data_IF_952528050285
#
_entry.id   IF_952528050285
#
_cell.length_a   1.000
_cell.length_b   1.000
_cell.length_c   1.000
_cell.angle_alpha   90.00
_cell.angle_beta   90.00
_cell.angle_gamma   90.00
#
_symmetry.space_group_name_H-M   'P 1'
#
loop_
_entity.id
_entity.type
_entity.pdbx_description
1 polymer ?
#
# COMPACT_ATOMS: atom_id res chain seq x y z
N UNK A 1 7.71 -23.84 -12.38
CA UNK A 1 6.32 -23.70 -12.04
C UNK A 1 5.57 -24.47 -11.46
N UNK A 2 5.11 -23.85 -10.15
CA UNK A 2 4.00 -24.16 -9.19
C UNK A 2 3.71 -23.03 -8.24
N UNK A 3 2.50 -22.70 -9.04
CA UNK A 3 1.77 -21.94 -8.54
C UNK A 3 0.95 -22.69 -7.29
N UNK A 4 1.10 -22.53 -6.01
CA UNK A 4 0.46 -23.84 -5.26
C UNK A 4 -0.89 -23.34 -4.76
N UNK A 5 -1.72 -22.28 -5.45
CA UNK A 5 -2.74 -22.28 -5.48
C UNK A 5 -3.51 -22.77 -6.69
N UNK A 6 -4.22 -23.72 -7.22
CA UNK A 6 -5.22 -23.37 -8.39
C UNK A 6 -6.43 -22.62 -7.94
N UNK A 7 -6.27 -20.92 -8.20
CA UNK A 7 -7.73 -20.47 -7.98
C UNK A 7 -9.11 -21.13 -8.40
N UNK A 8 -10.15 -21.47 -8.14
CA UNK A 8 -11.03 -22.04 -8.43
C UNK A 8 -12.63 -20.91 -7.88
N UNK A 9 -12.91 -20.21 -9.13
CA UNK A 9 -13.35 -18.19 -8.51
C UNK A 9 -14.87 -19.01 -7.71
N UNK A 10 -15.07 -19.77 -7.41
CA UNK A 10 -16.59 -20.14 -6.54
C UNK A 10 -16.22 -20.82 -5.11
N UNK A 11 -15.45 -21.61 -5.49
CA UNK A 11 -14.96 -22.62 -4.15
C UNK A 11 -14.01 -21.68 -3.39
N UNK A 12 -12.96 -20.79 -4.01
CA UNK A 12 -11.65 -20.37 -3.29
C UNK A 12 -12.94 -18.87 -2.77
N UNK A 13 -13.43 -18.15 -3.11
CA UNK A 13 -14.60 -17.76 -2.46
C UNK A 13 -15.29 -17.79 -0.87
N UNK A 14 -15.57 -19.31 -1.05
CA UNK A 14 -16.56 -19.59 -0.62
C UNK A 14 -16.06 -20.21 0.72
N UNK A 15 -14.86 -20.80 0.34
CA UNK A 15 -13.67 -20.97 1.20
C UNK A 15 -12.90 -19.72 1.86
N UNK A 16 -12.76 -18.84 1.35
CA UNK A 16 -12.33 -17.81 1.99
C UNK A 16 -13.22 -17.08 2.92
N UNK A 17 -14.47 -16.99 2.64
CA UNK A 17 -15.44 -16.24 3.46
C UNK A 17 -15.73 -17.32 5.00
N UNK A 18 -15.86 -18.65 4.34
CA UNK A 18 -15.81 -19.64 5.45
C UNK A 18 -14.74 -19.31 6.57
N UNK A 19 -13.17 -19.11 5.83
CA UNK A 19 -12.36 -19.46 6.44
C UNK A 19 -12.21 -18.37 7.82
N UNK A 20 -12.80 -16.94 7.27
CA UNK A 20 -12.93 -15.57 7.95
C UNK A 20 -13.67 -15.59 9.47
N UNK A 21 -14.18 -16.64 9.11
CA UNK A 21 -15.76 -16.69 10.09
C UNK A 21 -14.92 -17.74 10.75
N UNK A 22 -15.01 -18.46 10.53
CA UNK A 22 -13.83 -19.70 11.64
C UNK A 22 -12.90 -18.59 12.40
N UNK A 23 -12.01 -17.70 12.04
CA UNK A 23 -11.00 -17.08 12.45
C UNK A 23 -11.64 -16.28 13.13
N UNK A 24 -12.90 -15.43 13.05
CA UNK A 24 -13.67 -14.57 13.81
C UNK A 24 -13.56 -15.27 15.12
N UNK A 25 -14.14 -16.64 15.50
CA UNK A 25 -14.98 -17.15 16.86
C UNK A 25 -13.03 -17.68 17.34
N UNK A 26 -12.15 -18.25 16.19
CA UNK A 26 -11.12 -18.86 16.56
C UNK A 26 -10.34 -17.78 17.28
N UNK A 27 -10.15 -16.28 16.99
CA UNK A 27 -9.53 -15.16 17.85
C UNK A 27 -10.20 -14.32 17.90
N UNK A 28 -11.11 -14.49 18.49
CA UNK A 28 -12.14 -13.87 19.79
C UNK A 28 -11.40 -12.95 20.57
N UNK A 29 -11.49 -12.03 20.85
CA UNK A 29 -10.84 -11.54 21.89
C UNK A 29 -10.43 -9.40 21.62
N UNK A 30 -9.64 -9.16 22.55
CA UNK A 30 -9.49 -7.19 22.41
C UNK A 30 -8.18 -6.99 22.37
N UNK A 31 -7.22 -8.42 22.43
CA UNK A 31 -5.54 -7.63 22.89
C UNK A 31 -5.14 -7.13 21.80
N UNK A 32 -5.48 -6.70 20.48
CA UNK A 32 -5.22 -6.24 18.93
C UNK A 32 -6.01 -5.99 18.45
N UNK A 33 -6.17 -4.93 17.43
CA UNK A 33 -6.78 -4.15 17.05
C UNK A 33 -6.47 -3.71 15.30
N UNK A 34 -7.48 -3.86 14.25
CA UNK A 34 -7.13 -3.84 13.04
C UNK A 34 -6.97 -2.43 12.53
N UNK A 35 -6.38 -1.63 11.72
CA UNK A 35 -6.92 -0.48 11.58
C UNK A 35 -7.42 -0.35 10.20
N UNK A 36 -7.26 -1.27 9.36
CA UNK A 36 -7.78 -1.76 8.17
C UNK A 36 -9.45 -2.26 7.92
N UNK A 37 -9.81 -3.02 8.91
CA UNK A 37 -11.26 -3.46 9.03
C UNK A 37 -11.91 -3.23 10.09
N UNK A 38 -10.99 -2.78 11.22
CA UNK A 38 -11.33 -1.84 12.52
C UNK A 38 -11.99 -2.98 13.72
N UNK A 39 -11.66 -4.42 13.56
CA UNK A 39 -11.90 -5.53 13.98
C UNK A 39 -11.05 -5.88 15.48
N UNK A 40 -11.43 -6.38 16.15
CA UNK A 40 -10.37 -6.21 17.49
C UNK A 40 -10.52 -8.07 17.62
N UNK A 41 -8.86 -8.91 18.10
CA UNK A 41 -9.20 -9.91 18.26
C UNK A 41 -8.20 -10.39 19.56
N UNK A 42 -8.26 -11.61 19.73
CA UNK A 42 -7.25 -12.04 20.96
C UNK A 42 -5.54 -12.21 20.77
N UNK A 43 -5.39 -12.37 19.43
CA UNK A 43 -4.07 -12.00 18.93
C UNK A 43 -4.10 -12.12 17.21
N UNK A 44 -2.67 -12.07 16.72
CA UNK A 44 -2.42 -11.52 15.40
C UNK A 44 -2.35 -13.06 14.79
N UNK A 45 -2.02 -13.32 13.44
CA UNK A 45 -1.72 -14.74 13.01
C UNK A 45 -0.40 -14.86 12.66
N UNK A 46 0.16 -15.21 13.48
CA UNK A 46 1.81 -15.14 13.76
C UNK A 46 2.16 -16.17 12.12
N UNK A 47 1.85 -17.66 12.10
CA UNK A 47 2.11 -18.35 11.11
C UNK A 47 1.81 -17.46 9.47
N UNK A 48 1.63 -15.90 9.57
CA UNK A 48 1.30 -15.13 8.09
C UNK A 48 1.52 -14.05 8.34
N UNK A 49 2.82 -13.95 9.45
CA UNK A 49 3.70 -12.44 9.56
C UNK A 49 2.56 -11.09 10.00
N UNK A 50 2.13 -11.95 11.22
CA UNK A 50 1.52 -10.85 12.09
C UNK A 50 -0.30 -10.34 10.89
N UNK A 51 -0.47 -11.26 10.13
CA UNK A 51 -2.09 -10.83 9.68
C UNK A 51 -2.95 -11.19 10.26
N UNK A 52 -4.23 -9.95 9.88
CA UNK A 52 -5.02 -9.61 10.99
C UNK A 52 -6.26 -11.02 10.58
N UNK A 53 -6.59 -12.12 11.40
CA UNK A 53 -7.23 -12.78 11.61
C UNK A 53 -8.65 -12.80 10.09
N UNK A 54 -9.43 -11.65 10.34
CA UNK A 54 -10.45 -11.33 8.94
C UNK A 54 -9.88 -10.76 8.12
N UNK A 55 -9.67 -9.90 7.57
CA UNK A 55 -9.24 -9.13 6.40
C UNK A 55 -7.64 -9.51 5.92
N UNK A 56 -7.03 -10.11 6.65
CA UNK A 56 -5.11 -9.98 5.96
C UNK A 56 -4.16 -9.39 6.10
N UNK A 57 -4.74 -8.31 6.49
CA UNK A 57 -3.88 -7.25 6.79
C UNK A 57 -2.75 -7.63 7.30
N UNK A 58 -1.54 -6.68 6.63
CA UNK A 58 -0.06 -6.74 7.26
C UNK A 58 0.01 -5.18 8.26
N UNK A 59 1.35 -5.18 8.46
CA UNK A 59 1.66 -3.74 8.93
C UNK A 59 1.39 -2.53 7.98
N UNK A 60 1.64 -2.84 7.10
CA UNK A 60 1.96 -2.08 5.51
C UNK A 60 0.65 -1.34 5.37
N UNK A 61 -0.53 -2.19 5.29
CA UNK A 61 -1.81 -1.89 5.06
C UNK A 61 -2.41 -1.21 6.11
N UNK A 62 -1.92 -1.51 7.15
CA UNK A 62 -2.66 -0.85 8.62
C UNK A 62 -1.87 0.59 9.04
N UNK A 63 -0.39 0.85 8.45
CA UNK A 63 0.38 2.20 8.12
C UNK A 63 -0.76 2.96 7.41
N UNK A 64 -1.01 2.28 5.92
CA UNK A 64 -1.80 3.14 5.47
C UNK A 64 -3.28 3.45 6.13
N UNK A 65 -3.68 2.50 6.63
CA UNK A 65 -5.34 3.07 7.00
C UNK A 65 -5.03 3.99 8.34
N UNK A 66 -4.51 3.85 9.19
CA UNK A 66 -3.80 4.87 9.76
C UNK A 66 -3.71 6.68 9.49
N UNK A 67 -2.59 6.19 8.42
CA UNK A 67 -2.50 7.56 7.95
C UNK A 67 -3.56 7.96 7.44
N UNK A 68 -4.82 7.89 6.89
CA UNK A 68 -5.76 7.94 6.22
C UNK A 68 -6.95 8.68 7.29
N UNK A 69 -6.50 7.65 7.94
CA UNK A 69 -7.95 8.12 9.47
C UNK A 69 -7.12 9.38 10.02
N UNK A 70 -6.14 9.81 10.07
CA UNK A 70 -5.51 10.99 10.94
C UNK A 70 -5.04 11.98 9.68
N UNK A 71 -5.38 11.98 8.53
CA UNK A 71 -5.35 12.75 7.49
C UNK A 71 -6.25 12.40 6.42
N UNK A 72 -7.63 12.93 6.98
CA UNK A 72 -8.29 12.49 5.81
C UNK A 72 -8.44 13.75 4.88
N UNK A 73 -8.28 12.45 3.34
CA UNK A 73 -8.07 13.05 1.89
C UNK A 73 -9.71 14.10 1.93
N UNK A 74 -9.41 15.23 1.35
CA UNK A 74 -10.50 16.45 0.99
C UNK A 74 -11.53 16.51 2.00
N UNK A 75 -11.30 16.96 2.94
CA UNK A 75 -12.41 16.64 4.50
C UNK A 75 -13.56 17.67 3.93
N UNK A 76 -14.89 17.30 3.66
CA UNK A 76 -16.14 17.40 3.80
C UNK A 76 -16.54 17.64 2.40
N UNK A 77 -15.79 16.98 1.47
CA UNK A 77 -15.82 16.85 0.14
C UNK A 77 -16.05 14.92 -0.23
N UNK A 78 -16.41 14.90 -1.62
CA UNK A 78 -16.35 13.83 -2.42
C UNK A 78 -14.72 13.89 -2.71
N UNK A 79 -13.75 12.80 -2.67
CA UNK A 79 -12.74 13.23 -3.40
C UNK A 79 -12.22 11.42 -4.39
N UNK A 80 -11.30 11.94 -5.65
CA UNK A 80 -11.18 11.01 -6.35
C UNK A 80 -10.33 9.89 -5.41
N UNK A 81 -9.80 8.78 -5.83
CA UNK A 81 -9.03 7.94 -5.38
C UNK A 81 -8.69 6.97 -6.54
N UNK A 82 -7.41 6.47 -6.32
CA UNK A 82 -6.76 5.57 -7.50
C UNK A 82 -6.26 4.35 -6.55
N UNK A 83 -6.20 2.87 -6.28
CA UNK A 83 -5.94 2.23 -5.76
C UNK A 83 -5.21 1.48 -6.97
N UNK A 84 -3.84 1.24 -6.98
CA UNK A 84 -3.35 0.30 -7.71
C UNK A 84 -3.03 -1.41 -6.92
N UNK A 85 -3.41 -2.26 -7.43
CA UNK A 85 -3.12 -3.40 -6.73
C UNK A 85 -4.20 -3.87 -5.95
N UNK A 86 -5.22 -3.73 -5.64
CA UNK A 86 -6.01 -3.64 -4.38
C UNK A 86 -6.21 -5.67 -3.38
N UNK A 87 -5.38 -5.19 -2.37
CA UNK A 87 -6.15 -6.45 -1.64
C UNK A 87 -7.36 -6.32 -0.47
N UNK A 88 -7.94 -7.64 0.15
CA UNK A 88 -9.12 -7.40 0.46
C UNK A 88 -9.50 -6.03 1.39
N UNK A 89 -7.74 -6.14 2.46
CA UNK A 89 -8.01 -5.51 3.54
C UNK A 89 -7.54 -3.75 3.13
N UNK A 90 -7.56 -3.49 2.00
CA UNK A 90 -7.16 -2.03 1.23
C UNK A 90 -8.75 -1.68 0.65
N UNK A 91 -9.37 -2.70 0.18
CA UNK A 91 -10.53 -2.35 -0.56
C UNK A 91 -11.51 -2.02 1.63
N UNK A 92 -11.45 -3.00 1.99
CA UNK A 92 -12.27 -3.15 3.60
C UNK A 92 -11.80 -1.63 3.88
N UNK A 93 -10.53 -0.87 4.20
CA UNK A 93 -10.43 0.27 4.82
C UNK A 93 -11.07 1.38 3.24
N UNK A 94 -11.12 1.22 2.24
CA UNK A 94 -11.49 2.44 1.32
C UNK A 94 -13.34 2.12 1.16
N UNK A 95 -13.75 0.99 1.77
CA UNK A 95 -14.93 0.72 1.88
C UNK A 95 -16.12 1.95 2.84
N UNK A 96 -15.27 1.61 3.83
CA UNK A 96 -15.41 2.26 4.96
C UNK A 96 -14.91 4.21 5.18
N UNK A 97 -14.75 4.75 3.34
CA UNK A 97 -14.67 5.83 3.41
C UNK A 97 -15.77 6.43 2.06
N UNK A 98 -16.65 6.54 2.61
CA UNK A 98 -17.85 7.08 2.11
C UNK A 98 -17.84 8.55 0.89
N UNK A 99 -16.71 9.09 1.50
CA UNK A 99 -16.51 10.47 0.64
C UNK A 99 -15.03 9.70 -0.36
N UNK A 100 -14.60 8.62 -0.61
CA UNK A 100 -14.00 8.52 -1.58
C UNK A 100 -14.75 7.67 -2.92
N UNK A 101 -14.65 8.18 -4.41
CA UNK A 101 -14.73 7.98 -5.12
C UNK A 101 -13.99 7.20 -5.44
N UNK A 102 -13.67 5.75 -5.28
CA UNK A 102 -12.25 4.80 -5.69
C UNK A 102 -12.56 4.10 -7.07
N UNK A 103 -11.37 3.98 -7.60
CA UNK A 103 -11.07 3.58 -9.08
C UNK A 103 -10.09 2.60 -8.49
N UNK A 104 -10.16 1.12 -9.14
CA UNK A 104 -9.29 0.06 -8.85
C UNK A 104 -8.40 -0.08 -9.99
N UNK A 105 -7.44 -0.14 -9.83
CA UNK A 105 -6.50 -0.83 -11.44
C UNK A 105 -5.12 -1.48 -11.10
N UNK A 106 -5.18 -2.71 -11.87
CA UNK A 106 -3.79 -3.57 -11.75
C UNK A 106 -3.38 -3.75 -13.19
N UNK A 107 -2.01 -3.95 -13.42
CA UNK A 107 -1.88 -4.56 -14.74
C UNK A 107 -2.17 -5.58 -15.23
N UNK A 108 -2.90 -6.75 -14.10
CA UNK A 108 -3.05 -8.23 -14.47
C UNK A 108 -4.29 -8.78 -13.80
N UNK A 109 -4.40 -8.27 -12.24
CA UNK A 109 -5.14 -9.05 -11.18
C UNK A 109 -6.76 -9.15 -11.91
N UNK A 110 -7.08 -10.44 -11.24
CA UNK A 110 -9.04 -10.16 -11.37
C UNK A 110 -9.49 -9.06 -10.85
N UNK A 111 -11.01 -8.59 -11.06
CA UNK A 111 -11.52 -8.11 -10.25
C UNK A 111 -10.63 -6.42 -10.05
N UNK A 112 -10.52 -6.22 -10.49
CA UNK A 112 -10.02 -4.30 -10.82
C UNK A 112 -11.09 -3.15 -11.49
N UNK A 113 -11.75 -2.10 -11.50
CA UNK A 113 -12.20 -1.56 -12.66
C UNK A 113 -11.46 -1.89 -13.78
N UNK A 114 -10.23 -1.53 -14.09
CA UNK A 114 -9.51 -1.36 -15.09
C UNK A 114 -7.99 -1.89 -15.19
N UNK A 115 -7.37 -2.62 -16.25
CA UNK A 115 -6.30 -2.71 -16.41
C UNK A 115 -4.85 -1.63 -16.99
N UNK A 116 -4.69 -1.08 -16.11
CA UNK A 116 -4.17 -0.11 -16.74
C UNK A 116 -2.14 -0.32 -16.49
N UNK A 117 -1.60 -0.24 -17.51
CA UNK A 117 0.15 0.42 -17.11
C UNK A 117 0.05 1.40 -16.69
N UNK A 118 0.98 1.13 -15.39
CA UNK A 118 0.98 2.56 -14.44
C UNK A 118 2.39 3.30 -15.20
N UNK A 119 2.70 2.71 -16.16
CA UNK A 119 3.72 3.45 -16.91
C UNK A 119 3.03 4.37 -18.03
N UNK A 120 1.64 4.21 -18.07
CA UNK A 120 1.11 5.03 -19.13
C UNK A 120 -0.38 5.17 -18.95
N UNK A 121 -0.72 5.34 -17.79
CA UNK A 121 -2.29 5.99 -17.37
C UNK A 121 -3.24 6.58 -18.55
N UNK A 122 -4.25 6.17 -19.17
CA UNK A 122 -5.00 6.41 -19.47
C UNK A 122 -6.24 7.12 -18.89
N UNK A 123 -5.89 8.72 -18.17
CA UNK A 123 -6.59 9.35 -17.55
C UNK A 123 -6.10 10.77 -17.92
N UNK A 124 -6.84 11.62 -17.35
CA UNK A 124 -6.36 13.06 -17.60
C UNK A 124 -5.33 13.87 -16.43
N UNK A 125 -4.81 14.31 -16.82
CA UNK A 125 -3.86 15.34 -15.78
C UNK A 125 -4.49 15.83 -14.49
N UNK A 126 -4.65 15.51 -13.04
CA UNK A 126 -4.74 15.96 -12.09
C UNK A 126 -5.97 15.48 -11.80
N UNK A 127 -6.27 14.01 -12.24
CA UNK A 127 -7.36 13.09 -11.97
C UNK A 127 -8.23 12.91 -10.83
N UNK A 128 -6.90 12.74 -9.92
CA UNK A 128 -6.91 11.89 -9.01
C UNK A 128 -6.51 12.80 -7.14
N UNK A 129 -7.61 12.84 -6.13
CA UNK A 129 -7.16 13.45 -4.73
C UNK A 129 -6.36 12.87 -3.98
N UNK A 130 -6.47 10.90 -4.42
CA UNK A 130 -5.99 10.57 -3.30
C UNK A 130 -5.17 9.20 -4.76
N UNK A 131 -4.29 8.94 -4.55
CA UNK A 131 -3.50 7.71 -5.17
C UNK A 131 -2.51 7.12 -4.28
N UNK A 132 -2.95 5.39 -3.90
CA UNK A 132 -2.36 4.53 -3.22
C UNK A 132 -1.71 3.86 -4.35
N UNK A 133 -0.29 3.51 -4.15
CA UNK A 133 0.66 2.66 -4.76
C UNK A 133 1.68 2.00 -3.75
N UNK A 134 0.99 0.54 -3.63
CA UNK A 134 1.53 0.37 -2.30
C UNK A 134 2.13 -1.47 -2.86
N UNK A 135 3.10 -1.30 -2.91
CA UNK A 135 4.20 -2.77 -3.72
C UNK A 135 3.75 -3.04 -5.07
N UNK A 136 3.83 -1.65 -5.62
CA UNK A 136 3.76 -1.56 -7.41
C UNK A 136 5.11 -1.77 -8.09
N UNK A 137 5.58 -0.59 -7.54
CA UNK A 137 6.81 0.60 -8.07
C UNK A 137 8.47 -0.51 -8.30
N UNK A 138 8.27 -1.72 -7.18
CA UNK A 138 9.47 -2.24 -7.36
C UNK A 138 9.05 -3.94 -8.95
N UNK A 139 7.88 -3.44 -9.50
CA UNK A 139 7.56 -4.55 -10.08
C UNK A 139 8.11 -3.94 -11.81
N UNK A 140 8.29 -3.04 -11.69
CA UNK A 140 7.68 -1.90 -12.53
C UNK A 140 9.08 -1.89 -13.50
N UNK A 141 9.10 -2.24 -14.98
CA UNK A 141 10.80 -1.95 -15.47
C UNK A 141 11.59 -0.07 -15.37
N UNK A 142 10.11 0.49 -15.58
CA UNK A 142 10.58 1.60 -16.22
C UNK A 142 9.85 2.28 -14.79
N UNK A 143 10.37 2.24 -13.44
CA UNK A 143 9.47 3.09 -12.45
C UNK A 143 9.87 4.61 -13.01
N UNK A 144 10.55 5.37 -13.53
CA UNK A 144 10.33 6.69 -13.65
C UNK A 144 9.18 7.18 -14.43
N UNK A 145 8.71 6.44 -15.63
CA UNK A 145 7.60 6.03 -16.33
C UNK A 145 6.42 6.09 -15.20
N UNK A 146 6.55 5.32 -14.50
CA UNK A 146 5.59 5.27 -13.27
C UNK A 146 5.74 6.17 -12.55
N UNK A 147 6.34 6.83 -11.37
CA UNK A 147 6.37 7.73 -10.80
C UNK A 147 6.37 9.20 -11.76
N UNK A 148 6.49 9.74 -13.07
CA UNK A 148 5.30 10.42 -13.85
C UNK A 148 4.34 10.53 -14.19
N UNK A 149 4.14 9.02 -14.42
CA UNK A 149 2.23 9.20 -14.38
C UNK A 149 1.22 9.28 -13.34
N UNK A 150 2.49 8.56 -11.82
CA UNK A 150 1.98 9.28 -10.53
C UNK A 150 1.59 10.41 -10.26
N UNK A 151 3.09 11.84 -10.57
CA UNK A 151 2.72 12.86 -10.33
C UNK A 151 2.05 13.72 -11.31
N UNK A 152 1.38 13.02 -12.96
CA UNK A 152 0.53 13.72 -14.01
C UNK A 152 -0.53 13.70 -13.48
N UNK A 153 -0.62 12.38 -12.95
CA UNK A 153 -2.51 12.31 -12.45
C UNK A 153 -2.71 12.90 -11.34
N UNK A 154 -2.24 12.64 -9.92
CA UNK A 154 -2.42 13.84 -9.04
C UNK A 154 -2.73 14.86 -9.07
N UNK A 155 -3.85 15.28 -8.71
CA UNK A 155 -4.56 17.00 -8.21
C UNK A 155 -3.42 17.30 -7.76
N UNK A 156 -3.50 18.76 -8.00
CA UNK A 156 -2.39 19.74 -7.01
C UNK A 156 -2.77 19.63 -5.18
N UNK A 157 -3.88 19.88 -4.87
CA UNK A 157 -3.73 19.19 -3.78
C UNK A 157 -4.07 17.80 -2.82
N UNK A 158 -3.79 17.34 -4.04
CA UNK A 158 -3.53 15.55 -4.14
C UNK A 158 -2.26 15.08 -3.02
N UNK A 159 -3.18 13.46 -2.54
CA UNK A 159 -1.95 12.86 -1.68
C UNK A 159 -1.68 11.39 -2.75
N UNK A 160 -0.39 11.28 -3.00
CA UNK A 160 -0.06 9.96 -3.34
C UNK A 160 0.89 9.40 -2.09
N UNK A 161 0.29 8.07 -1.33
CA UNK A 161 0.67 7.19 -0.49
C UNK A 161 1.77 6.10 -1.54
N UNK A 162 2.87 6.45 -1.45
CA UNK A 162 3.40 5.28 -1.75
C UNK A 162 4.74 4.31 -0.77
N UNK A 163 4.27 2.82 -1.32
CA UNK A 163 5.29 2.07 0.07
C UNK A 163 5.92 0.47 -1.04
N UNK A 164 7.05 0.76 -0.71
CA UNK A 164 7.97 -0.33 -1.73
C UNK A 164 9.26 -1.17 -0.52
N UNK A 165 9.81 -2.53 -1.00
CA UNK A 165 10.72 -2.61 -0.47
C UNK A 165 11.63 -1.97 -0.28
N UNK A 166 12.00 -1.22 1.19
CA UNK A 166 12.97 -0.38 1.35
C UNK A 166 14.01 -0.20 1.75
N UNK A 167 15.56 -0.31 1.57
CA UNK A 167 16.19 -0.65 2.58
C UNK A 167 17.41 0.86 2.93
N UNK A 168 16.88 1.28 4.03
CA UNK A 168 16.91 2.55 4.49
C UNK A 168 18.40 3.00 5.06
N UNK A 169 19.16 1.63 4.65
CA UNK A 169 20.84 2.00 4.93
C UNK A 169 21.48 1.65 3.85
N UNK A 170 20.78 1.47 2.89
CA UNK A 170 21.27 1.62 1.18
C UNK A 170 21.36 3.48 0.53
N UNK A 171 22.47 3.65 -0.01
CA UNK A 171 21.72 5.19 -0.79
C UNK A 171 21.29 5.14 -2.19
N UNK A 172 21.47 4.26 -2.23
CA UNK A 172 21.20 4.29 -4.11
C UNK A 172 20.14 2.92 -4.27
N UNK A 173 19.34 2.52 -4.87
CA UNK A 173 18.41 1.54 -5.32
C UNK A 173 19.22 0.21 -6.14
N UNK A 174 18.89 -0.66 -5.30
CA UNK A 174 19.82 -1.82 -6.24
C UNK A 174 18.71 -2.08 -7.39
N UNK A 175 19.38 -2.01 -8.83
CA UNK A 175 18.58 -2.62 -9.52
C UNK A 175 19.56 -2.90 -10.75
N UNK A 176 19.10 -3.61 -11.44
CA UNK A 176 19.77 -4.31 -13.10
C UNK A 176 18.82 -5.09 -13.60
N UNK A 177 18.47 -4.68 -15.00
CA UNK A 177 17.70 -5.11 -16.05
C UNK A 177 18.00 -6.42 -16.80
N UNK A 178 19.62 -6.68 -16.54
CA UNK A 178 20.17 -7.92 -17.08
C UNK A 178 19.74 -9.22 -16.07
N UNK A 179 19.14 -8.58 -15.03
CA UNK A 179 18.68 -9.92 -14.22
C UNK A 179 17.26 -10.47 -14.95
N UNK A 180 17.05 -11.40 -15.70
CA UNK A 180 16.05 -11.64 -15.89
C UNK A 180 15.31 -13.26 -15.82
N UNK A 181 16.56 -13.97 -14.66
CA UNK A 181 16.23 -15.22 -13.91
C UNK A 181 15.31 -15.07 -12.72
N UNK A 182 13.94 -15.48 -12.80
CA UNK A 182 13.47 -15.44 -11.29
C UNK A 182 13.60 -15.86 -10.23
N UNK A 183 15.02 -16.82 -9.84
CA UNK A 183 15.92 -17.18 -8.71
C UNK A 183 16.54 -16.15 -8.49
N UNK A 184 17.45 -15.94 -9.54
CA UNK A 184 18.21 -14.70 -9.40
C UNK A 184 17.77 -13.37 -8.64
N UNK A 185 16.40 -12.69 -9.37
CA UNK A 185 15.67 -11.60 -8.92
C UNK A 185 15.12 -12.28 -7.27
N UNK A 186 14.87 -13.29 -7.05
CA UNK A 186 14.40 -13.80 -5.55
C UNK A 186 15.74 -13.48 -4.64
N UNK A 187 16.64 -13.72 -4.65
CA UNK A 187 17.90 -13.47 -4.30
C UNK A 187 18.84 -12.70 -3.85
N UNK A 188 18.59 -11.48 -5.01
CA UNK A 188 18.92 -10.08 -5.16
C UNK A 188 17.74 -9.39 -4.33
N UNK A 189 16.95 -9.49 -4.83
CA UNK A 189 16.30 -8.06 -4.93
C UNK A 189 14.64 -8.64 -3.65
N UNK A 190 14.70 -10.07 -3.40
CA UNK A 190 13.35 -10.90 -2.83
C UNK A 190 12.65 -11.20 -2.79
N UNK A 191 11.76 -11.22 -4.01
CA UNK A 191 11.33 -11.83 -4.73
C UNK A 191 10.89 -12.10 -6.30
N UNK A 192 10.14 -13.48 -6.48
CA UNK A 192 11.04 -13.67 -8.08
C UNK A 192 10.64 -12.52 -9.22
N UNK A 193 9.72 -11.40 -8.98
CA UNK A 193 9.51 -10.92 -10.23
C UNK A 193 9.55 -9.37 -9.30
N UNK A 194 10.27 -9.05 -8.89
CA UNK A 194 11.03 -7.77 -8.25
C UNK A 194 12.29 -7.33 -9.46
N UNK A 195 12.04 -6.28 -9.74
CA UNK A 195 13.40 -6.06 -10.58
C UNK A 195 14.51 -4.68 -9.86
N UNK A 196 13.79 -4.87 -8.83
CA UNK A 196 14.37 -3.83 -8.39
C UNK A 196 14.45 -4.07 -6.43
N UNK A 197 15.11 -3.33 -5.71
CA UNK A 197 14.98 -2.91 -4.06
C UNK A 197 15.78 -1.39 -4.16
N UNK A 198 14.62 -0.68 -3.16
CA UNK A 198 15.03 0.98 -3.22
C UNK A 198 15.31 1.14 -1.91
N UNK A 199 16.32 2.05 -2.28
CA UNK A 199 17.68 3.04 -1.45
C UNK A 199 17.09 4.09 -0.99
N UNK A 200 17.69 5.06 -0.39
CA UNK A 200 17.03 6.68 0.17
C UNK A 200 17.10 7.44 -1.23
N UNK A 201 17.49 6.90 -2.25
CA UNK A 201 17.35 7.69 -3.52
C UNK A 201 15.82 7.99 -4.14
N UNK A 202 15.41 6.63 -3.57
CA UNK A 202 13.70 7.26 -4.51
C UNK A 202 12.91 8.03 -3.50
N UNK A 203 13.62 8.83 -2.48
CA UNK A 203 12.83 10.62 -2.34
C UNK A 203 13.37 10.90 -2.99
N UNK A 204 14.29 10.95 -3.97
CA UNK A 204 15.07 11.97 -4.96
C UNK A 204 14.24 11.97 -6.27
N UNK A 205 14.14 10.26 -6.55
CA UNK A 205 13.69 10.01 -7.45
C UNK A 205 11.82 10.34 -7.81
N UNK A 206 11.54 10.75 -6.61
CA UNK A 206 10.18 11.19 -6.51
C UNK A 206 9.77 12.44 -6.54
N UNK A 207 10.92 13.44 -5.99
CA UNK A 207 10.61 14.67 -6.20
C UNK A 207 11.12 15.01 -7.53
N UNK A 208 12.22 14.25 -8.04
CA UNK A 208 12.59 14.71 -9.68
C UNK A 208 11.79 15.10 -10.33
N UNK A 209 10.14 14.33 -9.88
CA UNK A 209 9.00 14.69 -10.82
C UNK A 209 8.08 15.72 -10.12
N UNK A 210 8.84 16.43 -9.41
CA UNK A 210 7.77 17.31 -8.65
C UNK A 210 6.95 17.23 -7.79
N UNK A 211 7.06 16.19 -6.59
CA UNK A 211 6.54 16.01 -5.95
C UNK A 211 7.20 16.68 -4.58
N UNK A 212 6.64 16.87 -3.37
CA UNK A 212 7.12 17.29 -2.23
C UNK A 212 6.70 15.96 -1.42
N UNK A 213 8.06 15.27 -1.11
CA UNK A 213 8.29 13.67 -0.25
C UNK A 213 8.57 13.95 1.28
N UNK A 214 7.51 13.12 1.77
CA UNK A 214 7.61 13.29 3.47
C UNK A 214 7.73 11.45 3.61
N UNK A 215 8.65 10.72 4.31
CA UNK A 215 8.64 9.62 4.83
C UNK A 215 8.45 10.01 6.17
N UNK A 216 6.90 8.60 6.77
CA UNK A 216 6.71 8.46 7.50
C UNK A 216 6.89 7.11 8.06
N UNK A 217 7.07 7.37 9.16
CA UNK A 217 7.30 5.29 9.78
C UNK A 217 6.05 5.10 10.92
N UNK A 218 5.97 4.12 11.54
CA UNK A 218 4.57 3.83 12.26
C UNK A 218 5.07 4.72 14.00
N UNK A 219 6.20 4.81 14.25
CA UNK A 219 6.57 6.41 15.17
C UNK A 219 5.93 7.58 15.01
N UNK A 220 6.33 7.93 14.17
CA UNK A 220 5.24 9.05 13.61
C UNK A 220 3.44 9.05 13.48
N UNK A 221 3.24 8.05 13.76
CA UNK A 221 1.64 7.85 13.34
C UNK A 221 0.75 6.91 14.27
N UNK A 222 1.67 6.34 15.17
CA UNK A 222 0.71 5.67 16.42
C UNK A 222 2.10 6.23 17.82
N UNK A 223 1.22 6.30 18.90
CA UNK A 223 2.27 5.73 19.89
C UNK A 223 2.98 4.43 20.26
N UNK A 224 4.19 5.08 21.38
CA UNK A 224 4.49 3.32 21.44
C UNK A 224 4.39 2.22 21.60
N UNK A 225 2.84 2.60 23.05
CA UNK A 225 2.07 1.58 23.44
C UNK A 225 1.14 1.07 22.27
N UNK A 226 0.51 1.70 21.45
CA UNK A 226 0.28 1.34 20.12
C UNK A 226 0.71 0.18 18.92
N UNK A 227 1.87 0.43 18.76
CA UNK A 227 2.48 -0.06 17.95
C UNK A 227 2.54 -1.93 17.89
N UNK A 228 2.48 -2.54 19.15
CA UNK A 228 1.96 -4.22 19.54
C UNK A 228 1.07 -4.31 19.21
N UNK A 229 -0.33 -3.75 19.93
CA UNK A 229 -1.65 -3.58 19.75
C UNK A 229 -1.57 -3.11 18.51
N UNK A 230 -1.40 -2.72 17.72
CA UNK A 230 -1.63 -2.25 16.23
C UNK A 230 -0.66 -3.33 15.01
N UNK A 231 -0.05 -4.16 15.64
CA UNK A 231 0.51 -5.02 15.04
C UNK A 231 1.65 -4.62 13.86
N UNK A 232 2.77 -3.58 14.24
CA UNK A 232 2.88 -2.57 13.68
C UNK A 232 4.61 -2.87 13.22
N UNK A 233 5.56 -3.00 12.54
CA UNK A 233 6.92 -3.25 12.21
C UNK A 233 7.34 -1.72 11.13
N UNK A 234 8.41 -1.56 11.42
CA UNK A 234 9.32 -0.58 11.05
C UNK A 234 9.43 -0.67 9.72
N UNK A 235 8.19 -0.24 8.82
CA UNK A 235 8.08 -0.08 7.41
C UNK A 235 7.83 1.58 7.28
N UNK A 236 8.18 2.04 5.83
CA UNK A 236 8.45 3.53 5.43
C UNK A 236 7.14 3.59 4.53
N UNK A 237 6.24 4.64 4.72
CA UNK A 237 5.31 5.06 4.00
C UNK A 237 5.86 6.86 3.60
N UNK A 238 6.03 6.68 1.89
CA UNK A 238 6.45 8.22 1.29
C UNK A 238 4.80 8.40 1.15
N UNK A 239 4.83 9.54 1.46
CA UNK A 239 3.41 10.59 1.43
C UNK A 239 4.23 12.13 0.45
N UNK A 240 3.76 11.43 -0.95
CA UNK A 240 4.06 12.76 -2.04
C UNK A 240 2.51 13.32 -2.19
N UNK A 241 2.99 14.70 -2.32
CA UNK A 241 1.85 16.17 -2.68
C UNK A 241 2.34 17.04 -3.69
N UNK A 242 2.04 17.47 -4.86
CA UNK A 242 2.40 18.17 -5.86
C UNK A 242 2.53 19.96 -5.12
N UNK A 243 2.35 19.97 -4.12
CA UNK A 243 2.48 20.96 -3.30
C UNK A 243 3.38 20.80 -2.13
N UNK A 244 3.87 21.62 -1.35
CA UNK A 244 4.79 22.02 0.09
C UNK A 244 3.01 22.23 0.49
N UNK A 245 2.35 21.59 1.29
CA UNK A 245 1.65 22.10 2.19
C UNK A 245 1.92 22.79 3.46
N UNK A 246 1.26 23.98 3.95
CA UNK A 246 1.87 24.62 4.63
C UNK A 246 1.55 23.89 6.41
N UNK A 247 2.67 23.48 6.65
CA UNK A 247 2.33 22.21 7.91
C UNK A 247 1.20 22.66 8.79
N UNK A 248 0.27 21.53 8.60
CA UNK A 248 -0.34 21.42 9.75
C UNK A 248 -0.49 20.21 10.14
N UNK A 249 0.54 19.12 9.69
CA UNK A 249 1.27 17.98 10.34
C UNK A 249 2.05 17.87 11.38
N UNK A 250 1.38 18.71 12.65
CA UNK A 250 2.10 18.65 13.75
C UNK A 250 2.39 16.82 14.50
N UNK A 251 3.35 16.35 14.34
CA UNK A 251 3.52 14.60 14.85
C UNK A 251 2.91 14.76 16.30
N UNK A 252 2.22 13.34 16.64
CA UNK A 252 1.21 13.57 17.31
C UNK A 252 2.29 13.07 18.56
N UNK A 253 3.38 14.27 19.66
CA UNK A 253 3.91 13.81 20.75
C UNK A 253 3.11 12.47 21.81
#
# INVERSE_FOLDING_TARGET
MSTPYRHIPVLSEMYRSLRRLVSLVQYSGNAVRCDCCGKSFSAWRKDSGDACPYCGSLARQRILARYLRTYPTAPGQRAKALLFAPDFSTLQLLDAQPSLDVTTTDYSAPKVDFHWDITALPCADESFDLIMCSHVLEHVPDDKAAIAELSRSLSANGTALVQVPYKRESAETDEDPSVTDPAEREKRFGQFDHVRVYGRDLADRLANNGLHVTLMTPSDLFKPEEIETHGLWDDTLFVCRKSAATDDATPIH
#
